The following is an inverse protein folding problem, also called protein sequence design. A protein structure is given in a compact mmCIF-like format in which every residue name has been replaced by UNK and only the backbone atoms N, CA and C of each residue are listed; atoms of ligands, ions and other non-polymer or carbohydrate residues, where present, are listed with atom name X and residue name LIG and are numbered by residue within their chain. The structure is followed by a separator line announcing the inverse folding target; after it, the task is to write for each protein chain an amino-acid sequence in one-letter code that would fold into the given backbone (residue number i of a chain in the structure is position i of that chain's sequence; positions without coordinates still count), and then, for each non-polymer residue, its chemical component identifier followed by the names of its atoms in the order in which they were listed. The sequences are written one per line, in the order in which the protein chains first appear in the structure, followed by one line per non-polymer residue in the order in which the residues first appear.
data_IF_385245861213
#
_entry.id   IF_385245861213
#
_cell.length_a   1.000
_cell.length_b   1.000
_cell.length_c   1.000
_cell.angle_alpha   90.00
_cell.angle_beta   90.00
_cell.angle_gamma   90.00
#
_symmetry.space_group_name_H-M   'P 1'
#
loop_
_entity.id
_entity.type
_entity.pdbx_description
1 polymer ?
#
# COMPACT_ATOMS: atom_id res chain seq x y z
N UNK A 1 -26.60 -3.69 -65.64
CA UNK A 1 -25.28 -4.52 -65.31
C UNK A 1 -25.50 -5.32 -64.21
N UNK A 2 -25.83 -6.67 -63.98
CA UNK A 2 -25.51 -7.78 -64.66
C UNK A 2 -23.81 -8.25 -63.52
N UNK A 3 -24.08 -8.35 -62.04
CA UNK A 3 -23.76 -9.74 -61.69
C UNK A 3 -21.89 -9.69 -61.79
N UNK A 4 -21.82 -10.21 -60.74
CA UNK A 4 -21.40 -11.82 -60.68
C UNK A 4 -21.21 -12.11 -58.72
N UNK A 5 -21.60 -12.97 -58.82
CA UNK A 5 -21.07 -14.45 -57.92
C UNK A 5 -20.57 -14.83 -56.69
N UNK A 6 -21.53 -14.54 -55.61
CA UNK A 6 -20.90 -15.37 -54.57
C UNK A 6 -21.74 -16.92 -54.58
N UNK A 7 -21.35 -17.53 -55.16
CA UNK A 7 -21.53 -18.76 -55.72
C UNK A 7 -21.60 -19.69 -54.32
N UNK A 8 -23.30 -19.79 -54.02
CA UNK A 8 -23.54 -21.06 -53.40
C UNK A 8 -22.90 -22.12 -53.71
N UNK A 9 -22.16 -22.80 -53.08
CA UNK A 9 -21.29 -23.59 -53.50
C UNK A 9 -20.88 -24.70 -52.56
N UNK A 10 -21.33 -25.91 -52.34
CA UNK A 10 -20.28 -27.32 -51.74
C UNK A 10 -21.11 -27.17 -50.68
N UNK A 11 -22.49 -27.51 -50.44
CA UNK A 11 -22.92 -28.43 -48.83
C UNK A 11 -22.23 -29.43 -48.78
N UNK A 12 -20.72 -29.64 -47.99
CA UNK A 12 -20.08 -30.65 -47.69
C UNK A 12 -21.00 -31.44 -47.13
N UNK A 13 -21.62 -32.70 -47.79
CA UNK A 13 -21.83 -33.45 -46.74
C UNK A 13 -20.89 -34.03 -45.79
N UNK A 14 -20.83 -33.27 -44.85
CA UNK A 14 -20.33 -34.25 -43.71
C UNK A 14 -21.42 -34.76 -42.40
N UNK A 15 -21.44 -35.91 -42.26
CA UNK A 15 -22.06 -36.78 -41.24
C UNK A 15 -21.98 -35.89 -40.22
N UNK A 16 -23.00 -34.72 -39.52
CA UNK A 16 -22.82 -34.95 -37.92
C UNK A 16 -24.10 -34.11 -37.33
N UNK A 17 -25.16 -34.66 -37.45
CA UNK A 17 -26.25 -34.85 -37.33
C UNK A 17 -26.75 -33.60 -36.23
N UNK A 18 -25.66 -33.37 -35.34
CA UNK A 18 -25.91 -32.85 -34.26
C UNK A 18 -25.18 -31.49 -34.21
N UNK A 19 -24.90 -30.94 -35.26
CA UNK A 19 -23.78 -29.55 -35.32
C UNK A 19 -24.91 -28.53 -35.97
N UNK A 20 -24.93 -27.41 -35.21
CA UNK A 20 -26.08 -26.51 -35.18
C UNK A 20 -25.29 -25.26 -36.20
N UNK A 21 -25.73 -25.15 -37.37
CA UNK A 21 -25.10 -24.26 -38.53
C UNK A 21 -25.07 -23.03 -37.42
N UNK A 22 -24.59 -21.95 -37.32
CA UNK A 22 -23.96 -20.77 -37.37
C UNK A 22 -23.97 -20.38 -35.56
N UNK A 23 -24.17 -21.44 -34.67
CA UNK A 23 -23.69 -20.77 -33.58
C UNK A 23 -22.80 -20.50 -32.73
N UNK A 24 -21.87 -20.99 -33.27
CA UNK A 24 -20.67 -20.16 -32.97
C UNK A 24 -20.23 -18.73 -33.04
N UNK A 25 -20.94 -18.50 -34.33
CA UNK A 25 -20.94 -16.93 -34.99
C UNK A 25 -22.14 -16.23 -34.15
N UNK A 26 -23.26 -16.58 -33.71
CA UNK A 26 -24.38 -15.86 -33.04
C UNK A 26 -23.58 -15.83 -31.55
N UNK A 27 -22.89 -16.56 -30.75
CA UNK A 27 -21.82 -16.83 -29.91
C UNK A 27 -20.96 -15.62 -29.41
N UNK A 28 -20.06 -15.53 -30.51
CA UNK A 28 -19.30 -14.30 -30.89
C UNK A 28 -19.67 -13.14 -30.82
N UNK A 29 -20.90 -12.99 -32.01
CA UNK A 29 -21.16 -11.61 -31.78
C UNK A 29 -21.78 -11.49 -30.61
N UNK A 30 -22.84 -11.99 -29.68
CA UNK A 30 -23.16 -12.01 -28.09
C UNK A 30 -21.94 -11.40 -27.45
N UNK A 31 -20.87 -12.37 -27.41
CA UNK A 31 -20.16 -12.26 -26.45
C UNK A 31 -19.07 -10.31 -26.81
N UNK A 32 -19.18 -9.86 -28.59
CA UNK A 32 -18.50 -9.03 -28.73
C UNK A 32 -19.56 -7.92 -28.38
N UNK A 33 -20.67 -7.77 -28.93
CA UNK A 33 -21.83 -6.92 -28.48
C UNK A 33 -21.41 -6.15 -26.86
N UNK A 34 -21.31 -7.51 -25.90
CA UNK A 34 -21.18 -7.12 -24.33
C UNK A 34 -20.01 -6.49 -24.20
N UNK A 35 -18.97 -7.24 -24.59
CA UNK A 35 -17.75 -6.46 -24.83
C UNK A 35 -17.40 -4.66 -25.19
N UNK A 36 -18.28 -5.01 -26.47
CA UNK A 36 -18.12 -3.13 -26.60
C UNK A 36 -19.22 -2.19 -25.93
N UNK A 37 -20.56 -3.14 -25.36
CA UNK A 37 -21.36 -2.50 -23.79
C UNK A 37 -19.99 -2.18 -22.48
N UNK A 38 -19.08 -2.82 -22.44
CA UNK A 38 -18.64 -2.73 -21.30
C UNK A 38 -17.22 -1.63 -21.93
N UNK A 39 -16.89 -1.84 -23.00
CA UNK A 39 -16.04 -0.78 -23.44
C UNK A 39 -16.29 0.52 -22.98
N UNK A 40 -17.70 1.01 -23.49
CA UNK A 40 -18.11 2.30 -23.45
C UNK A 40 -18.37 2.65 -21.56
N UNK A 41 -18.29 1.58 -20.91
CA UNK A 41 -18.12 2.02 -19.68
C UNK A 41 -16.62 1.83 -18.90
N UNK A 42 -15.78 2.23 -19.74
CA UNK A 42 -14.15 2.12 -19.56
C UNK A 42 -13.72 0.99 -19.20
N UNK A 43 -14.42 -0.19 -19.56
CA UNK A 43 -13.96 -1.41 -18.75
C UNK A 43 -13.30 -2.29 -20.05
N UNK A 44 -12.12 -2.25 -20.97
CA UNK A 44 -11.21 -2.81 -22.02
C UNK A 44 -11.45 -4.53 -21.70
N UNK A 45 -11.94 -5.00 -22.98
CA UNK A 45 -11.85 -6.76 -22.63
C UNK A 45 -11.30 -7.02 -23.84
N UNK A 46 -9.84 -7.71 -23.24
CA UNK A 46 -8.83 -8.47 -24.42
C UNK A 46 -9.32 -9.79 -24.95
N UNK A 47 -9.47 -10.48 -24.03
CA UNK A 47 -10.29 -11.68 -24.57
C UNK A 47 -11.60 -11.62 -24.39
N UNK A 48 -12.38 -12.02 -25.51
CA UNK A 48 -13.95 -12.08 -25.48
C UNK A 48 -14.61 -12.94 -24.37
N UNK A 49 -13.78 -14.89 -23.84
CA UNK A 49 -14.30 -15.62 -23.25
C UNK A 49 -13.94 -14.77 -22.04
N UNK A 50 -13.31 -13.65 -21.50
CA UNK A 50 -13.26 -12.88 -19.82
C UNK A 50 -14.93 -12.43 -20.06
N UNK A 51 -15.51 -11.72 -20.90
CA UNK A 51 -16.66 -11.14 -20.33
C UNK A 51 -17.57 -12.19 -19.43
N UNK A 52 -17.85 -14.08 -20.24
CA UNK A 52 -18.38 -14.91 -19.74
C UNK A 52 -17.95 -15.50 -18.31
N UNK A 53 -16.86 -15.54 -18.32
CA UNK A 53 -15.49 -15.53 -16.64
C UNK A 53 -16.25 -14.87 -16.36
N UNK A 54 -16.37 -13.58 -16.21
CA UNK A 54 -16.81 -12.55 -14.79
C UNK A 54 -18.16 -12.70 -14.41
N UNK A 55 -19.00 -13.01 -14.97
CA UNK A 55 -20.59 -13.55 -14.75
C UNK A 55 -20.76 -14.69 -14.14
N UNK A 56 -19.58 -15.82 -14.12
CA UNK A 56 -19.30 -17.19 -13.34
C UNK A 56 -18.54 -17.00 -12.09
N UNK A 57 -17.85 -15.74 -11.82
CA UNK A 57 -17.04 -15.81 -10.76
C UNK A 57 -17.40 -15.86 -9.61
N UNK A 58 -17.35 -16.59 -8.78
CA UNK A 58 -17.58 -16.71 -7.59
C UNK A 58 -16.60 -16.19 -6.21
N UNK A 59 -15.09 -15.65 -6.34
CA UNK A 59 -14.13 -15.21 -5.50
C UNK A 59 -13.64 -14.36 -6.34
N UNK A 60 -13.49 -13.16 -5.52
CA UNK A 60 -12.65 -11.78 -6.05
C UNK A 60 -11.18 -12.03 -5.29
N UNK A 61 -9.91 -12.10 -5.65
CA UNK A 61 -9.18 -11.60 -5.04
C UNK A 61 -8.77 -10.06 -5.48
N UNK A 62 -8.25 -9.33 -5.03
CA UNK A 62 -8.01 -8.18 -4.62
C UNK A 62 -6.39 -7.50 -3.61
N UNK A 63 -5.99 -7.37 -4.94
CA UNK A 63 -4.41 -6.17 -4.11
C UNK A 63 -5.23 -5.27 -3.26
N UNK A 64 -4.56 -4.50 -2.43
CA UNK A 64 -4.87 -3.33 -1.45
C UNK A 64 -4.37 -2.07 -2.65
N UNK A 65 -2.78 -1.72 -3.03
CA UNK A 65 -2.36 -0.40 -3.05
C UNK A 65 -2.74 -0.70 -5.15
N UNK A 66 -3.53 0.39 -5.49
CA UNK A 66 -3.74 1.16 -6.48
C UNK A 66 -5.12 0.59 -7.12
N UNK A 67 -5.59 -0.77 -6.49
CA UNK A 67 -6.32 -0.81 -6.71
C UNK A 67 -7.87 -0.55 -5.81
N UNK A 68 -7.56 -0.91 -3.94
CA UNK A 68 -9.03 -0.51 -3.57
C UNK A 68 -8.67 0.38 -3.07
N UNK A 69 -7.14 1.04 -3.30
CA UNK A 69 -6.60 2.44 -2.84
C UNK A 69 -6.04 3.23 -4.10
N UNK A 70 -6.14 4.22 -3.79
CA UNK A 70 -5.97 5.43 -5.18
C UNK A 70 -4.64 5.16 -5.38
N UNK A 71 -3.44 4.69 -4.72
CA UNK A 71 -2.35 5.04 -4.74
C UNK A 71 -1.53 5.90 -4.67
N UNK A 72 -2.10 6.66 -3.70
CA UNK A 72 -1.94 8.63 -3.43
C UNK A 72 -1.65 8.41 -2.09
N UNK A 73 -0.45 7.98 -1.38
CA UNK A 73 -0.34 8.55 0.17
C UNK A 73 0.03 9.79 0.63
N UNK A 74 -1.09 10.11 1.25
CA UNK A 74 -1.35 11.16 2.21
C UNK A 74 -0.94 11.43 3.81
N UNK A 75 -0.28 12.25 3.93
CA UNK A 75 -0.56 12.48 5.45
C UNK A 75 -1.92 12.52 5.72
N UNK A 76 -2.14 11.57 7.43
CA UNK A 76 -3.32 11.23 7.78
C UNK A 76 -3.70 11.77 9.48
N UNK A 77 -2.22 11.61 10.31
CA UNK A 77 -2.17 11.85 11.36
C UNK A 77 -0.36 11.97 11.39
N UNK A 78 -0.91 13.02 13.04
CA UNK A 78 0.87 13.30 13.08
C UNK A 78 1.43 13.10 14.97
N UNK A 79 2.10 12.70 15.57
CA UNK A 79 2.35 12.64 16.95
C UNK A 79 3.28 13.91 17.03
N UNK A 80 3.11 14.69 17.78
CA UNK A 80 3.85 15.80 18.61
C UNK A 80 3.48 16.04 19.72
N UNK A 81 4.57 16.51 20.91
CA UNK A 81 3.65 17.42 22.38
C UNK A 81 2.84 16.11 22.62
N UNK A 82 2.77 14.86 23.09
CA UNK A 82 2.58 13.67 23.51
C UNK A 82 0.51 13.66 22.81
N UNK A 83 0.65 14.19 21.90
CA UNK A 83 -0.79 14.43 21.18
C UNK A 83 -1.02 13.89 19.68
N UNK A 84 -1.88 13.41 19.35
CA UNK A 84 -2.21 13.19 17.84
C UNK A 84 -3.17 13.87 17.68
N UNK A 85 -2.32 14.55 16.40
CA UNK A 85 -3.22 15.76 15.58
C UNK A 85 -3.56 14.76 14.05
N UNK A 86 -5.00 15.61 13.75
CA UNK A 86 -5.37 14.85 12.65
C UNK A 86 -4.95 16.16 11.56
N UNK A 87 -4.23 15.70 10.17
CA UNK A 87 -3.92 16.61 9.11
C UNK A 87 -5.56 16.56 7.71
N UNK A 88 -5.65 17.21 7.41
CA UNK A 88 -6.39 17.51 6.08
C UNK A 88 -6.09 16.83 5.52
N UNK A 89 -6.94 15.32 4.95
CA UNK A 89 -6.49 14.39 4.06
C UNK A 89 -7.50 14.71 2.70
N UNK A 90 -8.63 15.90 2.71
CA UNK A 90 -9.06 16.53 1.99
C UNK A 90 -9.16 16.84 0.81
N UNK A 91 -9.06 16.71 -0.74
CA UNK A 91 -8.57 17.52 -1.69
C UNK A 91 -8.88 18.63 -1.90
N UNK A 92 -9.58 19.49 -1.36
CA UNK A 92 -9.64 21.17 -1.17
C UNK A 92 -9.60 21.70 -0.07
N UNK A 93 -8.92 20.70 0.94
CA UNK A 93 -8.17 21.50 2.25
C UNK A 93 -9.00 22.46 2.79
N UNK A 94 -10.08 22.18 3.22
CA UNK A 94 -11.02 23.50 3.69
C UNK A 94 -11.17 23.17 5.37
N UNK A 95 -10.53 22.41 6.14
CA UNK A 95 -10.71 22.12 7.65
C UNK A 95 -8.88 22.40 7.98
N UNK A 96 -8.05 23.21 8.24
CA UNK A 96 -7.05 23.48 8.74
C UNK A 96 -7.31 23.01 10.73
N UNK A 97 -6.72 21.95 10.97
CA UNK A 97 -7.00 21.89 12.23
C UNK A 97 -6.13 21.73 13.11
N UNK A 98 -5.25 22.27 13.10
CA UNK A 98 -3.84 22.32 14.09
C UNK A 98 -2.94 23.29 13.82
N UNK A 99 -2.49 24.42 15.05
CA UNK A 99 -1.49 24.76 15.55
C UNK A 99 -0.05 24.82 14.71
N UNK A 100 0.45 25.55 13.92
CA UNK A 100 1.41 25.29 12.73
C UNK A 100 2.25 26.19 13.06
N UNK A 101 2.35 26.93 14.17
CA UNK A 101 3.21 27.56 14.74
C UNK A 101 4.19 26.82 16.08
N UNK A 102 3.58 25.45 16.73
CA UNK A 102 4.06 24.72 17.82
C UNK A 102 5.16 24.52 17.78
N UNK A 103 6.58 24.82 18.38
CA UNK A 103 7.65 24.27 18.59
C UNK A 103 7.81 22.88 18.03
N UNK A 104 6.94 22.06 18.47
CA UNK A 104 7.35 20.67 18.44
C UNK A 104 6.98 20.73 16.45
N UNK A 105 5.52 20.96 16.42
CA UNK A 105 5.52 21.09 14.54
C UNK A 105 6.85 21.51 14.04
N UNK A 106 7.38 22.52 14.13
CA UNK A 106 8.24 23.29 13.98
C UNK A 106 10.00 22.48 13.29
N UNK A 107 9.93 21.72 14.55
CA UNK A 107 11.26 20.79 14.55
C UNK A 107 10.76 19.34 13.64
N UNK A 108 9.55 18.50 13.40
CA UNK A 108 8.68 17.97 13.08
C UNK A 108 9.29 17.78 11.53
N UNK A 109 8.46 19.25 11.09
CA UNK A 109 8.45 19.81 9.89
C UNK A 109 9.95 19.76 9.34
N UNK A 110 10.55 20.53 9.91
CA UNK A 110 11.59 20.62 9.60
C UNK A 110 12.39 19.16 8.95
N UNK A 111 12.54 18.10 10.07
CA UNK A 111 13.08 17.18 9.98
C UNK A 111 12.34 16.42 8.47
N UNK A 112 11.32 16.56 8.40
CA UNK A 112 10.22 16.04 6.98
C UNK A 112 10.77 16.75 6.07
N UNK A 113 11.42 18.01 6.00
CA UNK A 113 11.70 18.83 4.53
C UNK A 113 12.94 18.18 4.28
N UNK A 114 13.48 18.21 5.00
CA UNK A 114 15.48 17.68 4.86
C UNK A 114 15.72 16.55 4.83
N UNK A 115 15.16 15.44 5.62
CA UNK A 115 15.16 14.15 5.46
C UNK A 115 14.23 13.68 4.54
N UNK A 116 14.68 14.36 2.91
CA UNK A 116 13.44 13.81 2.10
C UNK A 116 14.22 14.02 0.81
N UNK A 117 13.79 13.25 -0.37
CA UNK A 117 14.41 13.03 -1.80
C UNK A 117 13.35 13.31 -2.72
N UNK A 118 12.10 13.30 -2.38
CA UNK A 118 11.32 13.60 -3.02
C UNK A 118 11.39 15.32 -3.86
N UNK A 119 11.27 15.63 -4.73
CA UNK A 119 10.97 16.94 -5.70
C UNK A 119 9.53 17.22 -6.54
N UNK A 120 9.29 18.23 -6.50
CA UNK A 120 8.19 18.79 -7.82
C UNK A 120 8.19 18.62 -8.83
N UNK A 121 8.14 18.22 -10.13
CA UNK A 121 8.12 18.56 -11.22
C UNK A 121 8.13 19.61 -11.85
N UNK A 122 9.03 20.62 -11.98
CA UNK A 122 8.58 21.78 -11.84
C UNK A 122 8.08 22.43 -13.64
N UNK A 123 6.97 21.41 -14.19
CA UNK A 123 6.58 21.69 -15.30
C UNK A 123 5.71 22.94 -14.93
N UNK A 124 5.22 24.21 -15.93
CA UNK A 124 4.23 25.25 -15.58
C UNK A 124 2.95 24.59 -15.58
N UNK A 125 2.79 23.46 -15.97
CA UNK A 125 0.95 22.88 -15.91
C UNK A 125 0.70 22.26 -14.29
N UNK A 126 2.06 21.70 -14.01
CA UNK A 126 2.23 20.99 -12.83
C UNK A 126 1.90 22.12 -11.57
N UNK A 127 2.64 22.58 -11.66
CA UNK A 127 2.35 24.01 -10.93
C UNK A 127 1.53 24.95 -10.18
N UNK A 128 0.77 24.71 -11.54
CA UNK A 128 -0.63 25.00 -11.52
C UNK A 128 -2.01 24.07 -10.96
N UNK A 129 -0.97 23.22 -10.90
CA UNK A 129 -2.52 21.86 -9.75
C UNK A 129 -2.23 22.27 -8.52
N UNK A 130 -3.57 22.42 -7.96
CA UNK A 130 -3.05 22.04 -5.87
C UNK A 130 -2.16 20.96 -5.50
N UNK A 131 -1.40 21.98 -4.70
CA UNK A 131 -0.20 21.22 -3.91
C UNK A 131 -0.49 19.39 -3.83
N UNK A 132 -1.90 18.68 -3.23
CA UNK A 132 -1.83 17.16 -3.36
C UNK A 132 -1.89 17.00 -4.63
N UNK A 133 -1.90 17.75 -5.61
CA UNK A 133 -2.34 16.83 -7.32
C UNK A 133 -0.80 16.73 -7.87
N UNK A 134 -0.22 18.16 -7.56
CA UNK A 134 0.72 18.27 -8.41
C UNK A 134 2.04 16.66 -8.31
N UNK A 135 2.57 16.57 -9.23
CA UNK A 135 3.41 15.36 -9.67
C UNK A 135 4.59 15.70 -8.65
N UNK A 136 5.08 14.42 -8.17
CA UNK A 136 6.67 14.28 -8.01
C UNK A 136 7.51 13.68 -8.24
N UNK A 137 8.69 13.66 -8.24
CA UNK A 137 10.07 12.83 -8.25
C UNK A 137 10.06 12.15 -6.85
N UNK A 138 9.93 10.78 -6.82
CA UNK A 138 10.57 9.88 -5.59
C UNK A 138 9.47 9.12 -4.98
N UNK A 139 9.97 8.32 -4.06
CA UNK A 139 8.70 7.64 -3.66
C UNK A 139 7.27 7.84 -3.17
N UNK A 140 6.33 7.29 -3.14
CA UNK A 140 5.46 7.49 -2.67
C UNK A 140 5.09 8.33 -1.31
N UNK A 141 5.65 8.13 -0.52
CA UNK A 141 5.68 8.41 0.86
C UNK A 141 6.84 9.66 1.45
N UNK A 142 7.96 9.49 0.63
CA UNK A 142 8.47 10.45 0.10
C UNK A 142 7.82 11.84 0.01
N UNK A 143 6.72 11.83 -1.41
CA UNK A 143 5.79 12.60 -1.93
C UNK A 143 4.98 13.03 -1.20
N UNK A 144 4.47 12.03 -0.10
CA UNK A 144 3.07 12.10 1.03
C UNK A 144 4.21 13.40 1.79
N UNK A 145 5.12 13.35 2.59
CA UNK A 145 5.71 14.02 3.39
C UNK A 145 5.88 15.81 2.81
N UNK A 146 6.41 15.32 1.34
CA UNK A 146 6.65 16.65 0.86
C UNK A 146 5.60 17.42 0.34
N UNK A 147 4.62 16.84 -0.30
CA UNK A 147 3.07 17.54 0.19
C UNK A 147 2.96 18.32 1.17
N UNK A 148 2.41 17.52 1.92
CA UNK A 148 2.72 17.71 3.62
C UNK A 148 2.57 19.11 3.71
N UNK A 149 4.33 18.86 3.51
CA UNK A 149 5.05 20.34 4.26
C UNK A 149 4.71 21.92 3.39
N UNK A 150 4.50 21.37 1.95
CA UNK A 150 4.73 22.19 1.22
C UNK A 150 3.53 23.00 1.59
N UNK A 151 2.12 22.50 1.88
CA UNK A 151 1.30 23.27 2.60
C UNK A 151 1.16 24.20 3.57
N UNK A 152 2.24 23.40 4.61
CA UNK A 152 1.76 24.39 5.45
C UNK A 152 3.07 25.67 5.69
N UNK A 153 4.43 25.13 4.92
CA UNK A 153 5.11 26.29 5.18
C UNK A 153 5.68 27.13 3.57
N UNK A 154 5.15 26.48 2.41
CA UNK A 154 4.74 26.96 1.02
C UNK A 154 6.46 27.34 0.40
N UNK A 155 7.67 26.92 0.84
CA UNK A 155 8.61 26.83 0.39
C UNK A 155 9.64 26.35 0.96
N UNK A 156 9.54 24.88 0.25
CA UNK A 156 10.50 23.50 0.78
C UNK A 156 11.67 24.00 0.11
N UNK A 157 11.24 24.40 -1.08
CA UNK A 157 12.83 24.45 -1.87
C UNK A 157 13.71 25.62 -1.36
N UNK A 158 13.65 26.51 -1.24
CA UNK A 158 14.17 27.88 -0.63
C UNK A 158 14.77 26.89 0.62
N UNK A 159 13.90 26.02 2.02
CA UNK A 159 14.21 26.04 2.89
C UNK A 159 15.16 25.34 2.84
N UNK A 160 15.52 24.40 2.01
CA UNK A 160 16.86 22.99 1.47
C UNK A 160 17.64 24.07 0.96
N UNK A 161 17.57 24.67 0.22
CA UNK A 161 19.20 25.65 -0.23
C UNK A 161 19.70 25.94 1.10
N UNK A 162 18.64 26.98 1.90
CA UNK A 162 19.28 27.30 3.21
C UNK A 162 20.17 26.30 3.79
N UNK A 163 19.48 25.28 4.72
CA UNK A 163 20.02 24.36 5.27
C UNK A 163 20.61 23.14 4.20
N UNK A 164 21.68 23.16 3.62
CA UNK A 164 22.76 22.87 2.71
C UNK A 164 22.89 21.35 2.97
N UNK A 165 22.57 20.50 2.53
CA UNK A 165 22.96 18.94 2.53
C UNK A 165 24.54 18.52 2.65
N UNK A 166 25.09 18.09 3.51
CA UNK A 166 26.62 17.76 3.60
C UNK A 166 26.71 15.94 2.85
N UNK A 167 25.88 15.10 3.81
CA UNK A 167 26.24 13.63 3.92
C UNK A 167 24.69 13.34 3.97
N UNK A 168 24.59 12.01 3.46
CA UNK A 168 23.30 11.30 3.22
C UNK A 168 23.57 10.09 3.17
N UNK A 169 22.90 8.97 4.18
CA UNK A 169 22.83 7.97 3.93
C UNK A 169 21.31 7.20 3.57
N UNK A 170 21.09 7.07 2.56
CA UNK A 170 20.09 6.61 1.54
C UNK A 170 18.71 5.48 2.61
N UNK A 171 17.88 5.52 2.30
CA UNK A 171 17.17 4.38 3.24
C UNK A 171 17.48 2.73 2.45
N UNK A 172 17.83 2.24 3.56
CA UNK A 172 18.34 0.49 3.08
C UNK A 172 16.88 -0.69 4.18
N UNK A 173 16.71 -1.40 3.18
CA UNK A 173 16.05 -1.98 3.74
C UNK A 173 16.28 -3.11 4.99
N UNK A 174 18.35 -3.34 5.39
CA UNK A 174 18.57 -3.77 6.44
C UNK A 174 18.58 -2.86 7.65
N UNK A 175 18.57 -1.64 7.40
CA UNK A 175 18.85 -0.68 8.61
C UNK A 175 17.65 0.57 8.94
N UNK A 176 16.51 0.05 7.84
CA UNK A 176 15.18 0.67 8.33
C UNK A 176 15.11 2.50 8.55
N UNK A 177 15.88 2.87 7.97
CA UNK A 177 16.03 4.18 8.56
C UNK A 177 16.82 4.88 7.22
N UNK A 178 16.68 6.17 7.44
CA UNK A 178 17.39 7.33 6.10
C UNK A 178 18.24 8.27 6.90
N UNK A 179 19.03 9.23 6.72
CA UNK A 179 19.38 10.03 7.34
C UNK A 179 20.17 11.05 6.65
N UNK A 180 19.90 12.55 6.90
CA UNK A 180 21.23 13.33 6.34
C UNK A 180 21.50 14.44 6.92
N UNK A 181 22.53 14.78 6.98
CA UNK A 181 23.34 15.71 7.69
C UNK A 181 22.91 17.42 7.24
N UNK A 182 22.58 18.37 7.82
CA UNK A 182 22.70 19.60 6.97
C UNK A 182 23.70 20.90 7.49
N UNK A 183 24.13 21.49 7.30
CA UNK A 183 24.08 23.16 7.46
C UNK A 183 23.57 23.68 8.27
N UNK A 184 23.88 24.36 9.46
CA UNK A 184 22.69 25.42 9.84
C UNK A 184 23.11 26.85 9.83
N UNK A 185 22.11 27.37 8.81
CA UNK A 185 21.98 28.87 8.79
C UNK A 185 20.86 29.54 9.79
N UNK A 186 20.97 29.84 11.00
CA UNK A 186 20.48 30.28 11.80
C UNK A 186 20.60 32.16 11.41
N UNK A 187 20.03 32.87 12.09
CA UNK A 187 20.50 34.38 12.26
C UNK A 187 20.68 34.52 13.49
N UNK A 188 20.82 33.18 14.56
CA UNK A 188 21.44 33.92 15.55
C UNK A 188 22.63 32.96 15.57
N UNK A 189 23.88 33.79 15.42
CA UNK A 189 25.20 33.38 15.21
C UNK A 189 25.42 32.73 16.38
N UNK A 190 25.03 32.86 17.62
CA UNK A 190 25.63 31.94 18.95
C UNK A 190 25.24 30.68 18.69
N UNK A 191 24.31 30.29 18.03
CA UNK A 191 23.57 28.87 18.09
C UNK A 191 24.59 27.99 16.98
N UNK A 192 24.94 28.95 15.80
CA UNK A 192 25.70 28.47 14.59
C UNK A 192 27.08 27.96 15.04
N UNK A 193 27.08 29.30 16.04
CA UNK A 193 29.22 28.44 16.46
C UNK A 193 29.10 27.27 17.47
N UNK A 194 27.77 26.69 18.34
CA UNK A 194 27.90 25.79 19.32
C UNK A 194 27.65 24.34 18.46
N UNK A 195 26.47 24.67 17.24
CA UNK A 195 25.75 23.25 16.07
C UNK A 195 25.98 23.77 15.06
N UNK A 196 27.02 23.63 14.62
CA UNK A 196 27.10 24.08 12.42
C UNK A 196 26.72 22.93 11.99
N UNK A 197 26.16 21.96 12.72
CA UNK A 197 25.17 20.74 11.71
C UNK A 197 23.97 20.02 12.24
N UNK A 198 23.25 20.02 11.95
CA UNK A 198 22.09 18.93 11.93
C UNK A 198 21.77 18.07 11.12
N UNK A 199 21.89 16.81 12.08
CA UNK A 199 21.26 15.27 11.68
C UNK A 199 19.98 15.01 11.47
N UNK A 200 19.31 14.33 10.90
CA UNK A 200 17.96 14.48 10.81
C UNK A 200 17.71 13.06 10.24
N UNK A 201 16.70 12.19 10.73
CA UNK A 201 16.50 10.89 10.76
C UNK A 201 15.57 10.55 10.53
N UNK A 202 14.81 9.55 9.65
CA UNK A 202 13.78 9.23 9.66
C UNK A 202 13.24 7.95 9.34
N UNK A 203 13.00 6.69 9.58
CA UNK A 203 12.61 5.39 9.92
C UNK A 203 11.28 4.45 10.33
N UNK A 204 11.73 3.05 10.28
CA UNK A 204 10.55 2.60 10.90
C UNK A 204 10.33 3.41 12.68
N UNK A 205 9.71 3.13 13.35
CA UNK A 205 9.21 3.92 14.63
C UNK A 205 9.75 2.93 15.34
N UNK A 206 10.08 1.78 15.69
CA UNK A 206 10.73 1.07 16.44
C UNK A 206 12.07 1.19 16.56
N UNK A 207 12.62 1.06 15.35
CA UNK A 207 14.39 1.49 15.04
C UNK A 207 14.55 3.00 15.12
N UNK A 208 13.55 3.66 15.13
CA UNK A 208 13.87 5.23 15.68
C UNK A 208 14.06 5.31 17.45
N UNK A 209 12.65 4.82 17.70
CA UNK A 209 12.75 4.63 19.43
C UNK A 209 14.04 4.10 20.25
N UNK A 210 14.49 3.25 19.45
CA UNK A 210 15.30 2.31 19.96
C UNK A 210 16.89 3.01 19.97
N UNK A 211 17.09 4.31 19.48
CA UNK A 211 18.05 5.13 18.80
C UNK A 211 18.21 6.24 19.51
N UNK A 212 17.05 6.83 20.24
CA UNK A 212 16.51 7.95 20.72
C UNK A 212 16.99 7.76 22.40
N UNK A 213 17.40 9.17 22.61
CA UNK A 213 17.90 9.42 24.43
C UNK A 213 16.58 9.75 25.06
N UNK A 214 16.30 10.95 24.21
CA UNK A 214 15.70 11.98 24.45
C UNK A 214 14.25 12.12 23.67
N UNK A 215 13.58 12.75 24.30
CA UNK A 215 11.99 13.37 23.41
C UNK A 215 11.87 14.70 23.50
N UNK A 216 11.54 15.49 22.36
CA UNK A 216 10.78 16.84 22.20
C UNK A 216 9.93 16.95 22.48
N UNK A 217 9.64 18.07 23.75
CA UNK A 217 8.31 18.18 24.13
C UNK A 217 8.00 19.95 24.21
N UNK A 218 7.17 20.57 23.64
CA UNK A 218 6.99 21.86 23.76
C UNK A 218 8.05 22.93 24.25
N UNK A 219 9.06 22.41 23.30
CA UNK A 219 10.15 23.32 22.92
C UNK A 219 11.40 22.93 24.06
N UNK A 220 11.15 21.54 24.64
CA UNK A 220 11.88 21.22 26.00
C UNK A 220 12.58 19.87 25.58
N UNK A 221 13.78 19.26 25.80
CA UNK A 221 14.47 18.07 25.65
C UNK A 221 14.09 17.06 27.02
N UNK A 222 13.53 16.33 26.96
CA UNK A 222 13.37 15.52 27.68
C UNK A 222 13.75 13.52 27.81
N UNK A 223 14.48 13.26 29.07
CA UNK A 223 14.67 12.17 28.98
C UNK A 223 13.42 10.76 28.83
N UNK A 224 13.93 9.99 27.72
CA UNK A 224 13.23 8.98 27.45
C UNK A 224 12.74 7.81 28.52
N UNK A 225 12.02 8.15 29.47
CA UNK A 225 11.30 7.55 30.57
C UNK A 225 10.70 6.05 29.88
N UNK A 226 9.81 4.79 30.87
CA UNK A 226 8.96 4.38 30.31
C UNK A 226 7.94 4.92 30.78
N UNK A 227 7.49 5.70 30.86
CA UNK A 227 6.40 6.19 30.43
C UNK A 227 6.02 6.63 29.28
N UNK A 228 6.90 7.33 28.73
CA UNK A 228 7.17 8.10 27.18
C UNK A 228 7.20 7.07 26.47
N UNK A 229 7.83 6.01 26.45
CA UNK A 229 7.69 4.36 26.02
C UNK A 229 6.45 4.20 25.69
N UNK A 230 5.59 4.16 26.81
CA UNK A 230 4.21 3.12 26.66
C UNK A 230 3.02 4.63 26.00
N UNK A 231 3.58 5.58 26.27
CA UNK A 231 2.48 7.16 25.40
C UNK A 231 3.16 6.99 23.65
N UNK A 232 4.28 6.19 23.38
CA UNK A 232 4.54 5.97 21.99
C UNK A 232 3.84 4.84 21.38
N UNK A 233 4.01 3.60 22.41
CA UNK A 233 3.56 2.59 21.91
C UNK A 233 2.02 2.55 21.55
N UNK A 234 0.80 3.37 22.65
CA UNK A 234 -0.13 3.50 22.29
C UNK A 234 -0.32 4.13 21.22
N UNK A 235 0.04 5.74 20.82
CA UNK A 235 -0.15 6.60 19.83
C UNK A 235 0.64 5.41 18.33
N UNK A 236 1.60 4.51 18.63
CA UNK A 236 1.91 3.71 17.18
C UNK A 236 0.76 2.48 16.94
N UNK A 237 0.30 1.91 18.16
CA UNK A 237 -0.75 0.82 18.04
C UNK A 237 -2.04 1.72 17.64
N UNK A 238 -2.45 2.81 17.52
CA UNK A 238 -3.42 3.61 17.57
C UNK A 238 -3.68 4.22 16.07
N UNK A 239 -2.31 4.44 15.95
CA UNK A 239 -2.02 5.43 14.26
C UNK A 239 -2.32 4.13 13.33
N UNK A 240 -1.56 2.49 13.93
CA UNK A 240 -1.57 1.50 12.87
C UNK A 240 -3.11 1.25 12.70
N UNK A 241 -3.85 0.70 13.98
CA UNK A 241 -5.36 0.50 13.93
C UNK A 241 -6.18 1.08 12.61
N UNK A 242 -5.88 2.16 12.88
CA UNK A 242 -6.65 3.14 11.78
C UNK A 242 -5.84 2.85 9.95
N UNK A 243 -5.12 1.88 10.27
CA UNK A 243 -4.98 1.61 8.49
C UNK A 243 -4.26 2.51 7.75
N UNK A 244 -3.01 2.90 8.81
CA UNK A 244 -1.76 3.85 8.38
C UNK A 244 -0.58 3.62 8.84
N UNK A 245 0.83 3.78 7.90
CA UNK A 245 1.48 4.06 7.41
C UNK A 245 2.35 4.70 8.69
N UNK A 246 3.03 4.29 9.33
CA UNK A 246 3.92 5.51 10.54
C UNK A 246 5.20 5.15 10.42
N UNK A 247 5.79 6.57 10.61
CA UNK A 247 6.94 6.85 10.39
C UNK A 247 7.35 7.57 11.64
N UNK A 248 8.74 7.41 12.10
CA UNK A 248 9.29 7.68 13.02
C UNK A 248 10.30 8.85 12.85
N UNK A 249 10.24 10.00 13.63
CA UNK A 249 11.28 11.37 12.94
C UNK A 249 12.03 11.63 14.60
N UNK A 250 13.85 11.92 13.90
CA UNK A 250 14.16 12.47 15.02
C UNK A 250 15.38 13.35 14.48
N UNK A 251 15.66 14.25 15.28
CA UNK A 251 17.21 14.90 14.92
C UNK A 251 18.23 14.88 16.35
N UNK A 252 19.44 15.35 15.82
CA UNK A 252 20.52 15.94 16.77
C UNK A 252 21.45 16.82 16.34
N UNK A 253 21.64 17.58 17.37
CA UNK A 253 22.37 18.91 16.77
C UNK A 253 24.06 18.48 17.59
N UNK A 254 24.66 18.37 16.22
CA UNK A 254 26.07 17.89 16.20
C UNK A 254 26.62 19.07 16.80
N UNK A 255 27.85 18.80 18.04
CA UNK A 255 28.29 19.83 18.67
C UNK A 255 29.60 20.28 17.96
N UNK A 256 30.01 21.67 17.85
CA UNK A 256 31.14 22.22 17.17
C UNK A 256 32.84 21.48 17.57
N UNK A 257 33.28 21.18 18.61
CA UNK A 257 33.89 20.16 19.10
C UNK A 257 34.43 19.17 18.70
N UNK A 258 33.43 18.26 18.20
CA UNK A 258 33.66 16.87 17.75
C UNK A 258 33.35 16.83 16.01
N UNK A 259 33.06 18.20 15.45
CA UNK A 259 32.09 18.57 13.93
C UNK A 259 32.45 19.68 13.44
N UNK A 260 33.99 20.27 13.59
CA UNK A 260 33.99 22.39 13.20
C UNK A 260 33.46 22.03 11.72
N UNK A 261 32.85 23.16 10.86
CA UNK A 261 32.80 24.09 10.31
C UNK A 261 33.69 23.64 9.12
N UNK A 262 33.16 22.58 7.89
CA UNK A 262 34.06 21.71 7.17
C UNK A 262 34.39 20.72 7.06
N UNK A 263 33.93 19.80 8.53
CA UNK A 263 34.26 18.43 8.52
C UNK A 263 33.68 17.29 7.15
N UNK A 264 34.26 17.03 6.99
CA UNK A 264 34.14 15.88 6.18
C UNK A 264 33.09 14.30 6.43
N UNK A 265 31.90 14.30 6.30
CA UNK A 265 31.36 13.09 6.94
C UNK A 265 31.34 12.08 5.45
N UNK A 266 31.74 10.44 6.23
CA UNK A 266 31.91 9.52 5.31
C UNK A 266 30.62 9.06 5.69
N UNK A 267 30.00 7.96 4.45
CA UNK A 267 28.82 7.48 4.25
C UNK A 267 28.72 6.08 4.57
N UNK A 268 30.17 5.45 4.10
CA UNK A 268 30.66 4.31 4.47
C UNK A 268 31.20 3.56 5.58
N UNK A 269 32.14 4.61 6.26
CA UNK A 269 32.79 4.51 7.53
C UNK A 269 32.16 5.64 8.58
N UNK A 270 31.01 5.39 9.00
CA UNK A 270 29.86 6.26 10.05
C UNK A 270 30.63 6.95 11.39
N UNK A 271 31.37 8.01 10.68
CA UNK A 271 32.09 9.02 11.67
C UNK A 271 30.86 9.92 12.83
N UNK A 272 29.82 9.94 12.65
CA UNK A 272 28.62 10.60 13.31
C UNK A 272 27.73 9.75 14.30
N UNK A 273 27.22 10.27 15.31
CA UNK A 273 26.94 9.31 16.34
C UNK A 273 25.29 9.11 15.31
N UNK A 274 24.91 7.94 15.64
CA UNK A 274 24.05 7.27 15.16
C UNK A 274 23.04 6.82 16.34
N UNK A 275 23.36 6.99 17.46
CA UNK A 275 22.62 6.72 19.10
C UNK A 275 22.60 7.83 19.54
N UNK A 276 21.52 7.96 20.79
CA UNK A 276 21.38 8.77 21.65
C UNK A 276 21.00 10.38 20.39
N UNK A 277 20.00 9.96 19.62
CA UNK A 277 19.57 10.59 19.12
C UNK A 277 17.98 11.64 19.42
N UNK A 278 17.11 12.73 19.34
CA UNK A 278 16.41 13.52 19.91
C UNK A 278 15.08 12.85 19.20
N UNK A 279 14.20 12.26 20.10
CA UNK A 279 13.09 11.77 19.00
C UNK A 279 11.58 13.58 19.15
N UNK A 280 11.82 13.46 17.90
CA UNK A 280 10.87 14.26 17.32
C UNK A 280 9.28 13.95 17.49
N UNK A 281 8.64 12.94 16.93
CA UNK A 281 7.41 13.20 16.65
C UNK A 281 7.21 11.67 15.49
N UNK A 282 5.93 10.95 15.44
CA UNK A 282 5.70 10.27 14.27
C UNK A 282 4.80 11.16 12.89
N UNK A 283 4.54 10.62 12.24
CA UNK A 283 3.58 10.63 10.66
C UNK A 283 3.20 9.99 10.40
N UNK A 284 1.98 9.44 10.38
CA UNK A 284 1.17 8.68 9.57
C UNK A 284 0.81 9.01 8.29
N UNK A 285 0.67 8.08 7.39
CA UNK A 285 0.51 8.45 6.12
C UNK A 285 -0.62 7.19 5.26
N UNK A 286 -1.76 7.48 4.98
CA UNK A 286 -3.11 6.91 4.50
C UNK A 286 -2.44 6.62 2.79
N UNK A 287 -2.80 5.45 2.48
CA UNK A 287 -3.60 5.44 1.10
C UNK A 287 -5.21 5.53 0.80
N UNK A 288 -5.80 6.45 0.68
CA UNK A 288 -6.97 6.78 0.42
C UNK A 288 -7.86 5.35 -0.19
N UNK A 289 -8.92 5.30 0.59
CA UNK A 289 -9.64 3.78 -0.24
C UNK A 289 -10.15 4.61 -1.45
N UNK A 290 -10.63 5.02 -2.97
CA UNK A 290 -10.79 5.14 -4.17
C UNK A 290 -12.15 5.66 -3.98
N UNK A 291 -12.93 6.75 -4.17
CA UNK A 291 -14.51 7.08 -3.72
C UNK A 291 -15.25 6.37 -4.31
N UNK A 292 -14.80 5.46 -5.49
CA UNK A 292 -15.60 4.82 -5.97
C UNK A 292 -15.54 2.70 -5.74
N UNK A 293 -14.55 3.17 -4.51
CA UNK A 293 -14.56 1.49 -3.84
C UNK A 293 -14.93 1.76 -2.57
N UNK A 294 -16.46 2.06 -2.49
CA UNK A 294 -16.83 2.06 -0.91
C UNK A 294 -17.52 0.76 -0.77
N UNK A 295 -17.54 0.47 0.57
CA UNK A 295 -18.72 -0.66 1.08
C UNK A 295 -19.85 -1.16 0.34
N UNK A 296 -20.47 -0.16 0.03
CA UNK A 296 -21.60 -0.23 -1.47
C UNK A 296 -21.31 -1.52 -2.37
N UNK A 297 -19.67 -1.19 -2.77
CA UNK A 297 -19.20 -1.94 -3.97
C UNK A 297 -18.70 -3.82 -3.78
N UNK A 298 -18.16 -3.57 -2.68
CA UNK A 298 -18.07 -5.06 -2.04
C UNK A 298 -19.43 -5.50 -1.77
N UNK A 299 -20.14 -5.21 -1.03
CA UNK A 299 -21.78 -4.97 -0.42
C UNK A 299 -22.61 -5.96 -1.80
N UNK A 300 -21.93 -5.15 -2.94
CA UNK A 300 -22.72 -5.65 -4.03
C UNK A 300 -22.14 -7.12 -4.42
N UNK A 301 -20.88 -7.22 -4.53
CA UNK A 301 -20.72 -8.38 -5.20
C UNK A 301 -20.97 -9.40 -4.26
N UNK A 302 -20.97 -8.92 -2.29
CA UNK A 302 -21.25 -10.03 -1.76
C UNK A 302 -22.99 -10.46 -2.16
N UNK A 303 -23.97 -9.68 -2.43
CA UNK A 303 -25.11 -9.74 -2.35
C UNK A 303 -25.46 -10.59 -3.34
N UNK A 304 -24.36 -10.84 -4.16
CA UNK A 304 -24.04 -11.43 -5.73
C UNK A 304 -23.81 -13.17 -5.34
N UNK A 305 -23.71 -13.06 -4.15
CA UNK A 305 -22.76 -14.35 -3.37
C UNK A 305 -21.44 -14.19 -3.64
N UNK A 306 -20.58 -13.65 -4.42
CA UNK A 306 -19.35 -13.56 -5.06
C UNK A 306 -18.73 -13.29 -2.95
N UNK A 307 -17.18 -14.32 -2.79
CA UNK A 307 -16.54 -13.84 -1.59
C UNK A 307 -15.36 -12.84 -2.34
N UNK A 308 -14.76 -12.18 -1.58
CA UNK A 308 -14.28 -11.02 -1.81
C UNK A 308 -12.68 -11.39 -0.42
N UNK A 309 -11.49 -11.10 -0.96
CA UNK A 309 -10.86 -11.76 -0.32
C UNK A 309 -9.77 -10.61 -0.44
N UNK A 310 -8.88 -9.83 0.53
CA UNK A 310 -7.65 -8.92 0.13
C UNK A 310 -6.29 -10.10 -0.08
N UNK A 311 -5.41 -9.32 -0.58
CA UNK A 311 -4.12 -10.12 -0.70
C UNK A 311 -3.21 -8.84 -0.69
N UNK A 312 -2.36 -8.36 0.19
CA UNK A 312 -1.55 -7.29 0.02
C UNK A 312 -0.27 -7.94 1.05
N UNK A 313 0.49 -7.27 0.23
CA UNK A 313 2.56 -7.10 1.08
C UNK A 313 2.49 -6.09 2.49
N UNK A 314 1.48 -5.26 3.41
CA UNK A 314 1.45 -4.48 3.90
C UNK A 314 1.00 -5.22 5.02
N UNK A 315 1.70 -4.42 6.03
CA UNK A 315 1.40 -4.57 7.94
C UNK A 315 -0.50 -5.45 8.01
N UNK A 316 -0.35 -6.52 9.13
CA UNK A 316 -1.19 -7.16 9.16
C UNK A 316 -2.32 -5.84 9.75
N UNK A 317 -2.08 -4.99 10.59
CA UNK A 317 -2.49 -4.27 11.15
C UNK A 317 -3.25 -3.23 10.22
N UNK A 318 -2.47 -2.22 9.06
CA UNK A 318 -2.84 -1.70 8.30
C UNK A 318 -4.02 -2.26 7.19
N UNK A 319 -3.41 -3.53 6.64
CA UNK A 319 -4.45 -4.33 5.84
C UNK A 319 -5.76 -4.51 6.93
N UNK A 320 -6.09 -5.03 8.19
CA UNK A 320 -7.10 -4.99 8.50
C UNK A 320 -8.02 -4.01 9.16
N UNK A 321 -7.49 -2.92 8.91
CA UNK A 321 -8.28 -1.77 8.97
C UNK A 321 -8.61 -0.84 7.58
N UNK A 322 -8.07 -1.10 6.54
CA UNK A 322 -8.22 -0.64 5.47
C UNK A 322 -9.39 -1.98 5.07
N UNK A 323 -9.38 -3.01 5.51
CA UNK A 323 -10.39 -4.46 5.04
C UNK A 323 -11.74 -3.68 6.01
N UNK A 324 -11.53 -3.09 6.95
CA UNK A 324 -12.76 -3.03 7.76
C UNK A 324 -13.35 -1.23 6.71
N UNK A 325 -12.49 -0.90 6.48
CA UNK A 325 -13.17 0.81 5.55
C UNK A 325 -13.52 0.30 4.34
N UNK A 326 -13.01 -0.71 3.62
CA UNK A 326 -13.94 -0.86 2.34
C UNK A 326 -14.63 -1.68 2.55
N UNK A 327 -15.04 -2.19 3.88
CA UNK A 327 -16.08 -3.54 4.09
C UNK A 327 -15.72 -4.86 3.70
N UNK A 328 -14.53 -5.63 3.17
CA UNK A 328 -13.89 -6.80 3.28
C UNK A 328 -13.81 -7.39 4.79
N UNK A 329 -14.26 -6.44 5.62
CA UNK A 329 -13.99 -7.16 6.77
C UNK A 329 -15.30 -6.32 7.16
N UNK A 330 -16.58 -6.97 7.57
CA UNK A 330 -17.78 -6.42 8.26
C UNK A 330 -17.56 -5.59 9.58
N UNK A 331 -18.30 -4.18 9.63
CA UNK A 331 -17.99 -3.73 11.15
C UNK A 331 -18.30 -4.99 12.20
N UNK A 332 -19.06 -5.54 12.42
CA UNK A 332 -19.64 -6.20 13.53
C UNK A 332 -18.82 -7.80 13.77
N UNK A 333 -18.11 -8.26 12.65
CA UNK A 333 -17.21 -9.30 12.93
C UNK A 333 -15.86 -9.24 13.60
N UNK A 334 -15.67 -9.78 14.36
CA UNK A 334 -13.93 -10.21 15.60
C UNK A 334 -13.60 -11.21 14.28
N UNK A 335 -12.15 -11.00 14.47
CA UNK A 335 -10.73 -11.53 14.36
C UNK A 335 -10.96 -12.48 15.68
N UNK A 336 -9.66 -13.78 15.39
CA UNK A 336 -9.25 -14.86 16.49
C UNK A 336 -8.63 -13.83 17.48
N UNK A 337 -7.86 -12.53 17.15
CA UNK A 337 -6.67 -11.99 17.90
C UNK A 337 -8.28 -10.85 18.00
N UNK A 338 -9.57 -10.24 17.88
CA UNK A 338 -10.46 -8.99 18.62
C UNK A 338 -10.96 -10.18 19.86
N UNK A 339 -11.36 -11.46 19.73
CA UNK A 339 -12.13 -12.10 20.42
C UNK A 339 -10.90 -12.42 21.79
N UNK A 340 -10.02 -12.78 21.30
CA UNK A 340 -8.84 -12.87 22.36
C UNK A 340 -8.58 -12.00 23.53
N UNK A 341 -8.65 -10.64 22.58
CA UNK A 341 -8.39 -9.25 23.49
C UNK A 341 -9.68 -9.03 24.32
N UNK A 342 -10.70 -9.17 23.32
CA UNK A 342 -12.15 -8.86 24.34
C UNK A 342 -12.65 -9.95 25.37
N UNK A 343 -12.07 -11.41 25.20
CA UNK A 343 -12.00 -12.06 26.77
C UNK A 343 -10.96 -12.07 27.33
N UNK A 344 -9.46 -11.88 27.32
CA UNK A 344 -8.29 -11.40 27.92
C UNK A 344 -8.17 -13.27 28.20
N UNK A 345 -8.08 -13.64 27.25
CA UNK A 345 -7.56 -15.08 26.94
C UNK A 345 -6.41 -14.91 25.69
N UNK A 346 -5.24 -15.89 26.08
CA UNK A 346 -4.22 -16.09 24.74
C UNK A 346 -4.74 -16.72 23.45
N UNK A 347 -4.16 -16.35 22.28
CA UNK A 347 -4.93 -16.51 21.13
C UNK A 347 -5.26 -17.71 20.98
N UNK A 348 -4.24 -18.81 21.41
CA UNK A 348 -4.45 -20.46 21.39
C UNK A 348 -5.69 -20.65 22.68
N UNK A 349 -6.01 -20.37 22.93
CA UNK A 349 -7.45 -20.57 23.69
C UNK A 349 -8.42 -20.61 22.94
N UNK A 350 -8.54 -19.48 21.11
CA UNK A 350 -9.95 -18.81 20.98
C UNK A 350 -10.05 -20.04 20.10
N UNK A 351 -11.34 -20.44 20.11
CA UNK A 351 -11.71 -21.55 19.19
C UNK A 351 -11.83 -20.62 17.55
N UNK A 352 -10.88 -21.14 16.59
CA UNK A 352 -10.82 -20.46 15.45
C UNK A 352 -12.60 -20.50 14.51
N UNK A 353 -13.00 -21.46 14.81
CA UNK A 353 -14.38 -21.41 14.45
C UNK A 353 -15.58 -19.85 14.99
N UNK A 354 -15.55 -19.55 15.68
CA UNK A 354 -16.18 -18.40 16.40
C UNK A 354 -15.70 -17.37 15.62
N UNK A 355 -14.32 -17.25 14.81
CA UNK A 355 -14.30 -16.02 14.38
C UNK A 355 -14.66 -15.90 13.19
N UNK A 356 -15.61 -15.01 12.41
CA UNK A 356 -16.12 -15.10 11.11
C UNK A 356 -15.08 -14.77 9.81
N UNK A 357 -14.09 -13.80 10.48
CA UNK A 357 -13.07 -12.73 9.92
C UNK A 357 -11.58 -13.50 10.42
N UNK A 358 -10.58 -13.43 9.88
CA UNK A 358 -8.88 -13.63 9.58
C UNK A 358 -8.27 -12.34 9.09
N UNK A 359 -7.29 -12.53 9.48
CA UNK A 359 -6.10 -11.86 9.26
C UNK A 359 -5.05 -12.62 9.22
N UNK A 360 -3.80 -12.96 7.84
CA UNK A 360 -2.86 -13.89 8.29
C UNK A 360 -1.32 -13.36 7.86
N UNK A 361 -0.87 -13.02 8.65
CA UNK A 361 0.19 -12.92 8.19
C UNK A 361 1.11 -14.11 7.08
N UNK A 362 1.92 -13.36 6.32
CA UNK A 362 2.87 -13.94 5.13
C UNK A 362 3.89 -15.22 5.67
N UNK A 363 4.31 -15.16 7.33
CA UNK A 363 5.12 -16.37 7.65
C UNK A 363 4.17 -16.92 7.64
N UNK A 364 3.20 -16.84 8.30
CA UNK A 364 2.50 -17.92 9.00
C UNK A 364 1.27 -19.34 7.87
N UNK A 365 1.19 -18.41 6.37
CA UNK A 365 1.07 -18.78 5.39
C UNK A 365 2.17 -19.71 5.10
N UNK A 366 3.44 -19.59 5.32
CA UNK A 366 4.95 -20.39 4.22
C UNK A 366 4.87 -21.60 5.30
N UNK A 367 4.07 -21.40 6.77
CA UNK A 367 4.20 -22.39 7.68
C UNK A 367 3.06 -23.98 7.48
N UNK A 368 1.99 -23.42 6.94
CA UNK A 368 0.71 -23.55 6.73
C UNK A 368 1.08 -24.69 5.69
N UNK A 369 0.13 -25.97 5.74
CA UNK A 369 -0.24 -27.08 4.63
C UNK A 369 -1.43 -26.08 3.72
N UNK A 370 -1.87 -27.67 2.69
CA UNK A 370 -2.43 -27.24 1.66
C UNK A 370 -3.92 -27.31 2.50
N UNK A 371 -4.14 -28.46 3.28
CA UNK A 371 -5.17 -28.97 4.07
C UNK A 371 -5.56 -28.05 5.07
N UNK A 372 -4.89 -27.03 5.59
CA UNK A 372 -4.92 -26.01 6.73
C UNK A 372 -5.45 -25.12 5.53
N UNK A 373 -4.90 -24.53 4.45
CA UNK A 373 -5.38 -23.46 3.78
C UNK A 373 -6.59 -23.44 3.47
N UNK A 374 -7.31 -25.01 3.30
CA UNK A 374 -8.83 -25.16 2.81
C UNK A 374 -9.63 -25.29 3.46
N UNK A 375 -9.12 -25.63 4.71
CA UNK A 375 -10.12 -25.80 5.93
C UNK A 375 -10.32 -24.60 6.37
N UNK A 376 -9.17 -23.43 6.34
CA UNK A 376 -9.13 -21.86 6.60
C UNK A 376 -9.73 -20.99 5.66
N UNK A 377 -10.08 -21.58 4.38
CA UNK A 377 -11.07 -21.05 3.07
C UNK A 377 -12.40 -21.37 3.56
N UNK A 378 -12.88 -22.54 3.85
CA UNK A 378 -14.15 -23.24 4.17
C UNK A 378 -14.76 -22.31 5.57
N UNK A 379 -13.85 -22.20 6.60
CA UNK A 379 -14.28 -21.94 7.65
C UNK A 379 -14.71 -20.24 7.86
N UNK A 380 -13.78 -19.54 7.46
CA UNK A 380 -13.54 -18.11 7.57
C UNK A 380 -14.47 -17.26 6.33
N UNK A 381 -15.55 -16.57 6.36
CA UNK A 381 -16.19 -15.83 5.31
C UNK A 381 -15.24 -14.79 4.93
N UNK A 382 -14.63 -13.92 5.85
CA UNK A 382 -13.94 -12.74 5.65
C UNK A 382 -12.00 -12.86 5.72
N UNK A 383 -11.48 -12.65 5.18
CA UNK A 383 -10.31 -13.04 4.96
C UNK A 383 -8.77 -11.89 4.46
N UNK A 384 -7.92 -12.04 4.74
CA UNK A 384 -7.26 -10.80 4.67
C UNK A 384 -5.79 -11.45 4.59
N UNK A 385 -5.02 -11.57 3.71
CA UNK A 385 -3.19 -11.55 3.73
C UNK A 385 -2.45 -10.64 3.73
N UNK A 386 -1.78 -10.65 4.82
CA UNK A 386 -0.51 -9.56 4.99
C UNK A 386 0.45 -9.93 4.81
N UNK A 387 1.55 -9.04 4.39
CA UNK A 387 2.82 -9.55 4.55
C UNK A 387 2.75 -10.13 3.24
N UNK A 388 2.56 -10.72 2.21
CA UNK A 388 2.99 -11.59 1.57
C UNK A 388 4.12 -11.09 0.57
N UNK A 389 5.22 -11.87 0.23
CA UNK A 389 5.94 -11.60 -0.33
C UNK A 389 5.43 -11.76 -1.99
N UNK A 390 6.26 -11.27 -3.31
CA UNK A 390 5.93 -11.49 -4.70
C UNK A 390 5.96 -12.93 -4.75
N UNK A 391 7.23 -13.54 -4.23
CA UNK A 391 7.13 -15.30 -4.29
C UNK A 391 5.97 -15.91 -3.17
N UNK A 392 5.49 -15.06 -1.88
CA UNK A 392 4.25 -15.79 -1.38
C UNK A 392 2.76 -15.59 -2.40
N UNK A 393 2.85 -14.83 -2.83
CA UNK A 393 1.70 -14.53 -4.00
C UNK A 393 1.71 -15.96 -4.96
N UNK A 394 3.08 -16.44 -5.08
CA UNK A 394 3.63 -17.67 -5.88
C UNK A 394 3.83 -19.18 -5.27
N UNK A 395 4.66 -19.15 -4.36
CA UNK A 395 4.73 -20.39 -3.37
C UNK A 395 3.95 -21.24 -2.95
N UNK A 396 2.97 -21.10 -3.17
CA UNK A 396 1.68 -22.40 -3.22
C UNK A 396 1.49 -23.01 -3.62
N UNK A 397 1.64 -24.54 -4.57
CA UNK A 397 2.01 -24.64 -6.21
C UNK A 397 1.60 -26.41 -6.19
N UNK A 398 2.41 -27.07 -5.05
CA UNK A 398 2.47 -28.15 -5.07
C UNK A 398 1.40 -29.51 -4.68
N UNK A 399 1.56 -30.75 -5.19
CA UNK A 399 0.90 -31.44 -4.25
C UNK A 399 -0.80 -31.77 -4.48
N UNK A 400 -1.15 -32.85 -5.16
CA UNK A 400 -0.43 -33.85 -5.84
C UNK A 400 -1.80 -34.03 -6.89
N UNK A 401 -1.11 -34.59 -8.15
CA UNK A 401 -1.15 -35.51 -9.16
C UNK A 401 0.21 -35.94 -9.97
N UNK A 402 0.32 -37.26 -9.71
CA UNK A 402 1.61 -37.92 -10.72
C UNK A 402 2.62 -37.49 -11.25
N UNK A 403 3.95 -38.15 -10.92
CA UNK A 403 4.88 -38.62 -11.03
C UNK A 403 5.09 -38.51 -12.79
N UNK A 404 6.05 -38.46 -13.34
CA UNK A 404 6.45 -37.81 -14.91
C UNK A 404 6.25 -36.96 -15.63
N UNK A 405 7.45 -35.64 -15.10
CA UNK A 405 7.67 -34.92 -15.97
C UNK A 405 8.71 -33.97 -15.16
N UNK A 406 9.88 -33.11 -15.03
CA UNK A 406 10.54 -32.03 -14.62
C UNK A 406 10.27 -31.13 -15.39
N UNK A 407 9.49 -30.51 -15.03
CA UNK A 407 9.05 -28.48 -15.58
C UNK A 407 8.49 -28.16 -15.01
N UNK A 408 8.56 -26.59 -14.12
CA UNK A 408 7.95 -25.42 -14.24
C UNK A 408 6.51 -25.51 -13.01
N UNK A 409 6.92 -24.62 -12.05
CA UNK A 409 6.21 -23.83 -11.13
C UNK A 409 4.79 -23.69 -11.62
N UNK A 410 3.54 -23.24 -10.79
CA UNK A 410 2.44 -22.63 -10.47
C UNK A 410 1.31 -22.85 -9.94
N UNK A 411 0.79 -22.77 -8.88
CA UNK A 411 -0.83 -22.21 -8.29
C UNK A 411 -1.30 -23.25 -7.45
N UNK A 412 -1.73 -22.43 -6.31
CA UNK A 412 -2.76 -23.03 -5.40
C UNK A 412 -3.96 -21.24 -4.93
N UNK A 413 -3.96 -20.20 -4.64
CA UNK A 413 -5.27 -19.54 -3.79
C UNK A 413 -6.12 -19.27 -5.05
N UNK A 414 -6.31 -19.14 -5.93
CA UNK A 414 -6.93 -19.41 -7.28
C UNK A 414 -7.46 -20.53 -7.18
N UNK A 415 -6.47 -21.33 -6.72
CA UNK A 415 -6.41 -23.08 -7.33
C UNK A 415 -7.32 -23.80 -5.79
N UNK A 416 -7.25 -23.13 -4.66
CA UNK A 416 -8.44 -23.70 -3.33
C UNK A 416 -9.79 -23.06 -3.66
N UNK A 417 -9.98 -22.41 -4.07
CA UNK A 417 -11.22 -21.48 -4.96
C UNK A 417 -11.25 -22.60 -5.60
N UNK A 418 -10.55 -22.73 -7.12
CA UNK A 418 -11.14 -23.32 -8.03
C UNK A 418 -10.76 -25.34 -7.63
N UNK A 419 -10.40 -25.43 -6.60
CA UNK A 419 -10.08 -27.01 -6.32
C UNK A 419 -11.38 -27.45 -5.40
N UNK A 420 -12.24 -26.42 -4.88
CA UNK A 420 -13.88 -26.52 -4.78
C UNK A 420 -14.85 -25.84 -5.86
N UNK A 421 -13.59 -25.80 -6.60
CA UNK A 421 -14.94 -25.58 -8.53
C UNK A 421 -15.20 -24.02 -8.16
N UNK A 422 -14.68 -23.13 -7.70
CA UNK A 422 -14.91 -21.86 -7.77
C UNK A 422 -14.22 -20.92 -8.81
N UNK A 423 -14.77 -20.18 -9.74
CA UNK A 423 -13.84 -19.19 -10.58
C UNK A 423 -13.23 -18.44 -9.81
N UNK A 424 -12.32 -17.78 -9.93
CA UNK A 424 -11.16 -16.65 -9.56
C UNK A 424 -10.94 -15.59 -10.37
N UNK A 425 -11.41 -14.63 -9.63
CA UNK A 425 -10.85 -13.09 -10.45
C UNK A 425 -9.57 -12.79 -9.52
N UNK A 426 -8.94 -11.88 -10.61
CA UNK A 426 -7.71 -11.43 -9.49
C UNK A 426 -7.32 -10.27 -10.05
N UNK A 427 -7.85 -9.19 -9.58
CA UNK A 427 -7.69 -7.50 -9.51
C UNK A 427 -6.82 -7.01 -9.11
N UNK A 428 -5.65 -6.04 -9.85
CA UNK A 428 -4.70 -5.67 -9.53
C UNK A 428 -3.97 -4.40 -10.44
N UNK A 429 -2.80 -3.94 -9.89
CA UNK A 429 -2.31 -3.10 -10.46
C UNK A 429 -0.82 -2.82 -10.38
N UNK A 430 0.01 -3.63 -9.65
CA UNK A 430 1.22 -3.65 -9.55
C UNK A 430 1.92 -4.63 -10.61
N UNK A 431 2.95 -4.86 -11.01
CA UNK A 431 4.08 -6.09 -11.07
C UNK A 431 3.98 -7.13 -10.88
N UNK A 432 3.99 -6.87 -8.99
CA UNK A 432 4.27 -8.08 -8.15
C UNK A 432 2.59 -8.86 -8.25
N UNK A 433 1.30 -8.03 -9.07
CA UNK A 433 0.04 -9.29 -8.97
C UNK A 433 0.22 -9.77 -10.28
N UNK A 434 1.05 -9.17 -11.51
CA UNK A 434 0.95 -9.99 -12.83
C UNK A 434 1.08 -12.00 -12.81
N UNK A 435 1.63 -12.66 -11.70
CA UNK A 435 1.94 -13.61 -11.91
C UNK A 435 0.15 -14.12 -11.66
N UNK A 436 -0.34 -13.71 -10.58
CA UNK A 436 -1.45 -14.29 -10.00
C UNK A 436 -2.54 -13.40 -10.91
N UNK A 437 -2.21 -12.36 -11.55
CA UNK A 437 -3.57 -12.17 -12.54
C UNK A 437 -3.56 -13.25 -13.76
N UNK A 438 -2.10 -13.42 -14.17
CA UNK A 438 -2.32 -14.74 -15.26
C UNK A 438 -2.62 -15.62 -14.88
N UNK A 439 -2.82 -16.68 -13.92
CA UNK A 439 -3.31 -17.55 -13.26
C UNK A 439 -4.80 -17.52 -12.80
N UNK A 440 -5.59 -16.67 -12.69
CA UNK A 440 -6.44 -16.52 -12.72
C UNK A 440 -7.55 -16.65 -13.61
N UNK A 441 -8.78 -17.26 -13.70
CA UNK A 441 -9.80 -17.29 -14.23
C UNK A 441 -9.69 -15.91 -15.15
N UNK A 442 -9.90 -15.04 -14.41
CA UNK A 442 -9.72 -13.37 -14.95
C UNK A 442 -9.11 -12.71 -13.65
N UNK A 443 -7.98 -12.28 -15.04
CA UNK A 443 -6.91 -11.14 -14.44
C UNK A 443 -7.55 -9.90 -14.93
N UNK A 444 -7.85 -8.72 -14.14
CA UNK A 444 -8.48 -7.28 -14.59
C UNK A 444 -7.28 -6.05 -13.74
N UNK A 445 -6.68 -6.29 -14.61
CA UNK A 445 -5.91 -5.00 -14.12
C UNK A 445 -6.11 -3.36 -14.42
N UNK A 446 -5.91 -2.57 -13.30
CA UNK A 446 -6.56 -1.26 -13.18
C UNK A 446 -5.50 -0.55 -14.10
N UNK A 447 -6.32 0.39 -14.84
CA UNK A 447 -5.35 1.31 -15.80
C UNK A 447 -5.27 2.74 -15.42
N UNK A 448 -4.37 2.96 -14.91
CA UNK A 448 -3.41 3.94 -14.54
C UNK A 448 -2.57 4.62 -16.05
N UNK A 449 -1.85 5.69 -16.28
CA UNK A 449 -1.26 5.51 -17.14
C UNK A 449 0.08 5.30 -17.65
N UNK A 450 0.78 4.98 -16.41
CA UNK A 450 1.93 4.71 -16.70
C UNK A 450 2.64 3.44 -16.08
N UNK A 451 2.08 2.18 -16.04
CA UNK A 451 2.33 1.13 -15.91
C UNK A 451 2.05 -0.36 -17.11
N UNK A 452 2.73 -0.64 -17.92
CA UNK A 452 2.45 -1.33 -19.09
C UNK A 452 2.25 -2.98 -18.73
N UNK A 453 3.70 -3.10 -17.63
CA UNK A 453 3.79 -4.98 -17.81
C UNK A 453 3.07 -5.37 -16.85
N UNK A 454 2.07 -5.10 -15.74
CA UNK A 454 0.88 -5.48 -15.45
C UNK A 454 -0.22 -5.52 -16.03
N UNK A 455 -0.83 -4.45 -17.05
CA UNK A 455 -1.80 -4.88 -18.53
C UNK A 455 -1.72 -5.69 -19.35
N UNK A 456 -0.36 -5.97 -19.57
CA UNK A 456 0.30 -6.84 -20.81
C UNK A 456 -0.46 -8.40 -20.48
N UNK A 457 -0.38 -8.82 -18.77
CA UNK A 457 -0.63 -10.03 -18.28
C UNK A 457 -2.28 -10.68 -17.78
N UNK A 458 -3.26 -9.32 -18.24
CA UNK A 458 -5.19 -8.80 -17.42
C UNK A 458 -5.51 -9.60 -18.98
N UNK A 459 -6.64 -10.07 -18.42
CA UNK A 459 -7.60 -10.14 -19.83
C UNK A 459 -8.65 -9.15 -19.45
N UNK A 460 -8.90 -8.19 -18.70
CA UNK A 460 -9.64 -7.12 -18.65
C UNK A 460 -8.58 -5.82 -17.85
N UNK A 461 -8.76 -4.91 -18.45
CA UNK A 461 -8.49 -3.61 -17.79
C UNK A 461 -9.26 -2.44 -18.03
N UNK A 462 -9.06 -2.62 -16.61
CA UNK A 462 -10.97 -1.33 -16.19
C UNK A 462 -10.12 0.26 -15.86
N UNK A 463 -10.64 1.17 -16.78
CA UNK A 463 -9.81 2.80 -15.89
C UNK A 463 -11.59 3.06 -15.13
N UNK A 464 -11.13 3.27 -14.14
CA UNK A 464 -11.58 4.30 -13.15
C UNK A 464 -13.52 3.99 -13.27
#
# INVERSE_FOLDING_TARGET
MKSDDLVVGDIIEVNDGDRIPGFLATVMICLTLTAKRLAKKNCLVKNLEAVQTLGSTSIICADKIGTLTQNRMTIAHMWFDNRIVEADTGEYQQNATFDKNAPGWLALARCAILCNRADFKQDPENLAQPVLQRQCYGNESEAALLKCVELSTSNVIKFREINRKVCEIPFNSTNKYQVSIHEVHTENKSEVDSHPYLLVMKGAPEQILERCSSIFIDGTDVEINDYWRNAFNQAYMELGSLGERVLGFCDLRLLSDDHPKGYQFNEEQVNFPLDNLRFLGLMSMIDPPRAAVPEARIAKCRSAGIKVIMVTGDHPITAKAISRAVGIISQDTETVEDIAQRVGVPLEEVNPRDAKACVIHGTDLKAMSSAEIDALLGNHTEIVFARTSPQQKITVVEGEHDIINRKILQSVFCLGCQRQGAIVAMIGDGVNDSPAMKKADIGIAMGSVEKDSSSSMSKIKSFD
#
